data_IF_651277412031
#
_entry.id   IF_651277412031
#
_cell.length_a   1.000
_cell.length_b   1.000
_cell.length_c   1.000
_cell.angle_alpha   90.00
_cell.angle_beta   90.00
_cell.angle_gamma   90.00
#
_symmetry.space_group_name_H-M   'P 1'
#
loop_
_entity.id
_entity.type
_entity.pdbx_description
1 polymer ?
#
# COMPACT_ATOMS: atom_id res chain seq x y z
N UNK A 1 -7.67 -12.67 -31.76
CA UNK A 1 -6.69 -12.23 -30.67
C UNK A 1 -5.82 -13.44 -30.27
N UNK A 2 -4.74 -13.91 -29.79
CA UNK A 2 -3.99 -15.05 -29.60
C UNK A 2 -4.19 -14.84 -28.20
N UNK A 3 -4.49 -15.93 -27.67
CA UNK A 3 -4.66 -16.23 -25.90
C UNK A 3 -3.30 -15.76 -25.17
N UNK A 4 -3.89 -15.01 -24.06
CA UNK A 4 -2.47 -14.32 -23.54
C UNK A 4 -1.48 -15.37 -23.02
N UNK A 5 -0.24 -15.64 -22.82
CA UNK A 5 0.26 -16.95 -22.34
C UNK A 5 0.49 -16.62 -20.62
N UNK A 6 1.01 -17.92 -20.76
CA UNK A 6 1.22 -18.19 -18.80
C UNK A 6 2.09 -16.66 -18.44
N UNK A 7 3.05 -16.79 -18.97
CA UNK A 7 4.11 -16.06 -18.45
C UNK A 7 3.61 -14.11 -18.22
N UNK A 8 2.92 -13.95 -19.41
CA UNK A 8 2.32 -12.78 -19.18
C UNK A 8 1.39 -12.80 -17.91
N UNK A 9 0.64 -13.61 -17.50
CA UNK A 9 0.15 -13.75 -16.24
C UNK A 9 0.83 -13.43 -15.49
N UNK A 10 1.72 -14.62 -15.07
CA UNK A 10 2.91 -14.20 -13.95
C UNK A 10 3.81 -12.64 -13.56
N UNK A 11 4.05 -12.14 -15.07
CA UNK A 11 4.69 -10.71 -15.30
C UNK A 11 3.66 -10.20 -14.80
N UNK A 12 2.13 -10.19 -15.22
CA UNK A 12 1.36 -9.12 -14.27
C UNK A 12 0.85 -9.34 -13.18
N UNK A 13 1.20 -10.40 -12.82
CA UNK A 13 0.90 -10.44 -11.37
C UNK A 13 2.23 -9.95 -10.32
N UNK A 14 3.52 -10.37 -10.83
CA UNK A 14 4.71 -9.46 -10.20
C UNK A 14 4.77 -8.14 -10.44
N UNK A 15 4.05 -7.48 -11.09
CA UNK A 15 4.35 -6.45 -11.77
C UNK A 15 3.54 -5.78 -10.71
N UNK A 16 2.09 -6.52 -10.20
CA UNK A 16 1.28 -6.12 -9.29
C UNK A 16 1.88 -5.80 -7.50
N UNK A 17 2.58 -7.13 -7.44
CA UNK A 17 3.65 -7.03 -6.36
C UNK A 17 4.60 -5.87 -6.33
N UNK A 18 5.29 -5.77 -7.20
CA UNK A 18 6.22 -4.41 -7.49
C UNK A 18 5.66 -3.32 -7.32
N UNK A 19 4.53 -2.56 -7.95
CA UNK A 19 3.57 -1.68 -6.81
C UNK A 19 3.44 -1.58 -5.55
N UNK A 20 2.55 -2.35 -5.47
CA UNK A 20 2.38 -2.72 -3.81
C UNK A 20 3.30 -2.37 -2.85
N UNK A 21 4.42 -3.14 -3.12
CA UNK A 21 5.92 -2.60 -2.06
C UNK A 21 6.04 -1.21 -2.49
N UNK A 22 5.37 -0.37 -2.95
CA UNK A 22 6.35 0.77 -3.14
C UNK A 22 4.69 1.81 -2.42
N UNK A 23 3.52 1.52 -1.99
CA UNK A 23 2.97 1.88 -1.41
C UNK A 23 3.35 2.41 -0.18
N UNK A 24 3.08 3.25 0.67
CA UNK A 24 3.91 4.30 1.53
C UNK A 24 3.00 3.21 3.04
N UNK A 25 3.42 3.38 4.26
CA UNK A 25 3.30 2.80 5.52
C UNK A 25 2.49 3.68 6.00
N UNK A 26 1.16 2.62 6.24
CA UNK A 26 0.26 3.82 7.46
C UNK A 26 0.52 3.72 8.53
N UNK A 27 1.39 4.30 9.24
CA UNK A 27 1.61 4.44 10.43
C UNK A 27 0.43 4.03 11.44
N UNK A 28 -0.95 4.98 11.29
CA UNK A 28 -1.81 5.56 11.91
C UNK A 28 -2.85 4.34 11.95
N UNK A 29 -3.17 3.42 10.84
CA UNK A 29 -3.71 2.13 10.79
C UNK A 29 -2.77 0.66 10.66
N UNK A 30 -2.09 0.25 11.88
CA UNK A 30 -0.73 -0.57 11.48
C UNK A 30 -1.54 -2.38 11.37
N UNK A 31 -3.02 -2.22 11.86
CA UNK A 31 -3.29 -3.55 11.52
C UNK A 31 -4.49 -3.58 9.87
N UNK A 32 -4.37 -2.69 9.33
CA UNK A 32 -5.29 -1.90 8.23
C UNK A 32 -4.55 -0.93 7.38
N UNK A 33 -3.34 -1.56 6.89
CA UNK A 33 -2.38 -0.73 6.14
C UNK A 33 -2.92 -1.14 4.50
N UNK A 34 -2.96 -0.23 3.63
CA UNK A 34 -3.52 -0.09 2.41
C UNK A 34 -2.59 -1.28 1.48
N UNK A 35 -1.28 -1.13 2.08
CA UNK A 35 -0.23 -1.95 1.61
C UNK A 35 -0.96 -3.45 1.43
N UNK A 36 -1.15 -3.94 2.55
CA UNK A 36 -1.55 -4.94 3.25
C UNK A 36 -2.83 -5.48 2.41
N UNK A 37 -3.93 -4.64 2.32
CA UNK A 37 -5.32 -4.99 2.03
C UNK A 37 -4.37 -5.30 0.16
N UNK A 38 -3.71 -4.07 -0.45
CA UNK A 38 -3.73 -5.18 -1.58
C UNK A 38 -2.65 -5.92 -2.08
N UNK A 39 -2.35 -6.23 -1.33
CA UNK A 39 -1.53 -7.97 -1.57
C UNK A 39 -2.74 -8.66 -1.23
N UNK A 40 -3.39 -8.96 -0.28
CA UNK A 40 -4.64 -9.70 -0.23
C UNK A 40 -5.32 -9.53 -1.51
N UNK A 41 -5.69 -8.78 -1.96
CA UNK A 41 -6.75 -8.23 -2.89
C UNK A 41 -6.16 -8.76 -4.38
N UNK A 42 -4.70 -8.79 -4.51
CA UNK A 42 -4.39 -9.15 -5.87
C UNK A 42 -3.95 -10.74 -5.68
N UNK A 43 -3.41 -11.21 -4.44
CA UNK A 43 -3.15 -12.63 -4.23
C UNK A 43 -4.76 -13.43 -4.32
N UNK A 44 -5.57 -12.86 -4.03
CA UNK A 44 -6.77 -14.08 -4.16
C UNK A 44 -7.38 -13.67 -5.37
N UNK A 45 -7.46 -12.47 -6.20
CA UNK A 45 -7.92 -12.09 -7.30
C UNK A 45 -7.50 -13.19 -8.50
N UNK A 46 -5.86 -12.97 -8.93
CA UNK A 46 -5.05 -13.98 -9.66
C UNK A 46 -5.65 -15.57 -9.15
N UNK A 47 -6.17 -15.82 -7.61
CA UNK A 47 -6.13 -17.23 -7.30
C UNK A 47 -7.66 -18.11 -7.59
N UNK A 48 -8.71 -16.78 -7.66
CA UNK A 48 -9.70 -17.24 -7.69
C UNK A 48 -9.96 -17.19 -9.52
N UNK A 49 -9.32 -16.74 -10.05
CA UNK A 49 -9.11 -16.75 -11.63
C UNK A 49 -8.11 -17.95 -12.31
N UNK A 50 -8.07 -18.81 -11.60
CA UNK A 50 -7.14 -19.41 -12.11
C UNK A 50 -7.74 -20.71 -12.75
N UNK A 51 -9.14 -21.00 -12.31
CA UNK A 51 -10.26 -21.88 -12.94
C UNK A 51 -10.90 -21.62 -13.73
N UNK A 52 -10.28 -20.13 -14.62
CA UNK A 52 -11.49 -20.13 -15.70
C UNK A 52 -10.95 -20.61 -16.60
N UNK A 53 -11.62 -21.21 -17.59
CA UNK A 53 -10.81 -22.51 -18.73
C UNK A 53 -12.17 -21.25 -20.04
N UNK A 54 -12.61 -20.51 -19.97
CA UNK A 54 -13.37 -19.57 -21.07
C UNK A 54 -12.59 -18.78 -21.38
N UNK A 55 -11.94 -18.44 -22.94
CA UNK A 55 -11.14 -17.64 -23.53
C UNK A 55 -11.36 -16.25 -23.95
N UNK A 56 -12.52 -15.97 -23.59
CA UNK A 56 -13.49 -14.83 -23.90
C UNK A 56 -13.40 -13.95 -22.57
N UNK A 57 -13.54 -15.00 -21.51
CA UNK A 57 -13.57 -14.43 -20.00
C UNK A 57 -12.10 -14.55 -19.70
N UNK A 58 -11.04 -15.17 -19.72
CA UNK A 58 -10.21 -15.23 -19.71
C UNK A 58 -8.98 -14.03 -20.61
N UNK A 59 -10.02 -13.58 -21.46
CA UNK A 59 -8.94 -12.48 -22.39
C UNK A 59 -9.78 -10.61 -21.76
N UNK A 60 -10.41 -10.81 -21.12
CA UNK A 60 -11.44 -9.95 -20.82
C UNK A 60 -10.33 -8.95 -19.31
N UNK A 61 -10.58 -10.81 -18.39
CA UNK A 61 -9.92 -10.08 -17.32
C UNK A 61 -8.27 -9.83 -17.25
N UNK A 62 -7.21 -10.31 -18.40
CA UNK A 62 -6.30 -10.12 -18.56
C UNK A 62 -6.09 -8.38 -18.64
N UNK A 63 -7.18 -8.16 -20.10
CA UNK A 63 -7.47 -6.71 -20.04
C UNK A 63 -8.40 -5.81 -19.03
N UNK A 64 -8.99 -5.92 -18.12
CA UNK A 64 -9.15 -5.50 -17.05
C UNK A 64 -8.23 -5.12 -15.81
N UNK A 65 -7.35 -6.47 -16.00
CA UNK A 65 -6.29 -6.30 -14.90
C UNK A 65 -4.79 -5.58 -15.01
N UNK A 66 -5.29 -5.65 -16.70
CA UNK A 66 -4.10 -4.01 -17.18
C UNK A 66 -4.18 -2.78 -16.80
N UNK A 67 -5.61 -2.50 -16.97
CA UNK A 67 -5.92 -1.36 -16.25
C UNK A 67 -6.16 -1.07 -15.11
N UNK A 68 -6.17 -1.78 -14.21
CA UNK A 68 -5.95 -1.93 -12.68
C UNK A 68 -4.67 -1.22 -12.49
N UNK A 69 -3.86 -2.16 -12.80
CA UNK A 69 -2.38 -1.80 -12.77
C UNK A 69 -2.21 -0.52 -13.16
N UNK A 70 -2.49 -0.43 -14.27
CA UNK A 70 -2.13 0.89 -15.03
C UNK A 70 -2.17 2.12 -14.32
N UNK A 71 -4.01 1.84 -13.14
CA UNK A 71 -4.15 2.89 -12.14
C UNK A 71 -3.53 2.87 -11.14
N UNK A 72 -3.11 1.62 -10.81
CA UNK A 72 -2.85 1.66 -9.36
C UNK A 72 -1.10 2.36 -9.38
N UNK A 73 -0.56 2.26 -10.52
CA UNK A 73 0.81 3.21 -10.75
C UNK A 73 0.93 4.51 -10.66
N UNK A 74 -0.11 5.08 -11.62
CA UNK A 74 -0.50 6.46 -11.41
C UNK A 74 -0.77 7.01 -10.44
N UNK A 75 -1.47 6.18 -9.30
CA UNK A 75 -1.77 6.38 -7.93
C UNK A 75 -0.50 5.87 -7.37
N UNK A 76 0.55 4.98 -7.38
CA UNK A 76 1.94 4.72 -6.44
C UNK A 76 3.18 6.30 -6.70
N UNK A 77 2.72 6.47 -7.78
CA UNK A 77 3.50 7.60 -8.42
C UNK A 77 3.28 8.66 -8.08
N UNK A 78 1.91 8.97 -7.65
CA UNK A 78 1.66 10.43 -7.50
C UNK A 78 0.84 11.05 -8.14
N UNK A 79 0.79 10.64 -9.78
CA UNK A 79 0.81 11.66 -10.97
C UNK A 79 -0.22 12.66 -11.14
N UNK A 80 -1.27 12.23 -10.26
CA UNK A 80 -2.10 13.07 -10.41
C UNK A 80 -2.11 14.45 -9.31
N UNK A 81 -0.70 14.39 -8.62
CA UNK A 81 -0.46 15.49 -8.01
C UNK A 81 0.44 16.21 -8.65
N UNK A 82 0.82 15.44 -9.61
CA UNK A 82 2.14 16.49 -10.85
C UNK A 82 0.90 16.76 -11.94
N UNK A 83 0.33 15.89 -12.17
CA UNK A 83 -1.31 16.59 -13.09
C UNK A 83 -1.82 17.79 -12.97
N UNK A 84 -1.84 18.03 -11.49
CA UNK A 84 -3.42 18.58 -11.09
C UNK A 84 -2.66 19.21 -9.42
N UNK A 85 -2.17 20.30 -10.32
CA UNK A 85 -1.46 20.84 -8.80
C UNK A 85 -1.92 21.98 -8.10
N UNK A 86 -1.99 21.28 -6.51
CA UNK A 86 -2.85 22.56 -5.60
C UNK A 86 -1.93 23.39 -4.97
N UNK A 87 -2.67 24.63 -4.68
CA UNK A 87 -1.44 25.81 -4.23
C UNK A 87 -1.54 25.47 -3.16
N UNK A 88 -0.12 25.58 -2.75
CA UNK A 88 0.38 26.04 -1.43
C UNK A 88 -0.02 26.53 -0.44
N UNK A 89 -1.40 27.46 -0.69
CA UNK A 89 -2.13 28.38 -0.25
C UNK A 89 -3.06 27.43 0.94
N UNK A 90 -3.27 25.78 0.14
CA UNK A 90 -4.01 25.71 0.77
C UNK A 90 -3.74 24.69 1.88
N UNK A 91 -2.55 24.42 1.78
CA UNK A 91 -1.67 24.03 2.95
C UNK A 91 -1.15 25.08 4.02
N UNK A 92 -1.49 26.23 3.52
CA UNK A 92 -0.40 27.05 4.68
C UNK A 92 -1.97 28.19 5.17
N UNK A 93 -3.08 27.79 5.58
CA UNK A 93 -4.37 28.84 6.07
C UNK A 93 -3.56 30.33 6.95
N UNK A 94 -4.03 31.53 6.26
CA UNK A 94 -3.51 32.67 6.76
C UNK A 94 -3.12 32.55 8.44
N UNK A 95 -4.45 32.25 9.19
CA UNK A 95 -4.22 32.50 10.45
C UNK A 95 -3.20 31.16 11.28
N UNK A 96 -2.99 30.79 10.57
CA UNK A 96 -1.82 29.65 11.04
C UNK A 96 -1.21 28.93 10.04
N UNK A 97 0.20 29.62 9.63
CA UNK A 97 0.95 28.96 7.91
C UNK A 97 1.51 27.91 8.13
N UNK A 98 1.30 27.04 9.78
CA UNK A 98 2.71 25.98 9.95
C UNK A 98 0.91 25.00 10.37
N UNK A 99 -0.33 25.21 10.02
CA UNK A 99 -0.87 24.54 11.41
C UNK A 99 -1.09 22.92 10.63
N UNK A 100 -1.18 22.54 9.06
CA UNK A 100 -1.27 21.59 8.43
C UNK A 100 0.40 21.09 8.91
N UNK A 101 1.27 21.13 8.93
CA UNK A 101 2.85 20.96 8.69
C UNK A 101 3.16 20.31 10.74
N UNK A 102 2.62 20.99 10.97
CA UNK A 102 2.84 20.79 12.44
C UNK A 102 1.64 19.49 13.38
N UNK A 103 0.32 19.58 12.31
CA UNK A 103 -0.39 18.24 13.09
C UNK A 103 0.38 17.04 12.37
N UNK A 104 0.65 17.12 11.05
CA UNK A 104 0.88 16.17 10.05
C UNK A 104 2.64 15.40 10.67
N UNK A 105 3.10 16.22 11.13
CA UNK A 105 4.40 16.09 12.25
C UNK A 105 3.98 15.42 13.43
N UNK A 106 3.05 16.12 14.33
CA UNK A 106 2.89 15.79 15.23
C UNK A 106 2.02 14.24 15.32
N UNK A 107 1.07 13.95 14.44
CA UNK A 107 0.53 12.79 13.92
C UNK A 107 1.53 11.48 13.51
N UNK A 108 2.79 11.75 12.48
CA UNK A 108 3.71 11.04 12.84
C UNK A 108 4.54 10.39 13.80
N UNK A 109 4.88 11.33 14.77
CA UNK A 109 5.54 11.17 15.75
C UNK A 109 4.55 10.48 16.88
N UNK A 110 3.71 10.81 16.76
CA UNK A 110 2.77 9.52 18.05
C UNK A 110 2.36 8.45 17.16
N UNK A 111 2.25 8.32 16.11
CA UNK A 111 2.34 7.23 15.35
C UNK A 111 3.39 6.32 15.52
N UNK A 112 4.62 6.67 15.13
CA UNK A 112 5.90 5.84 15.36
C UNK A 112 5.97 5.50 16.78
N UNK A 113 5.60 6.28 18.10
CA UNK A 113 6.01 6.22 19.36
C UNK A 113 5.52 4.67 19.72
N UNK A 114 3.56 5.04 19.00
CA UNK A 114 3.09 3.70 19.39
C UNK A 114 3.64 2.28 18.79
N UNK A 115 4.21 2.74 17.80
CA UNK A 115 4.77 1.49 17.27
C UNK A 115 6.10 0.65 17.95
N UNK A 116 6.88 1.30 18.57
CA UNK A 116 8.21 1.28 19.35
C UNK A 116 7.82 0.79 20.97
N UNK A 117 6.55 1.43 21.23
CA UNK A 117 5.61 0.81 22.73
C UNK A 117 5.37 -1.04 22.32
N UNK A 118 4.57 -1.03 21.38
CA UNK A 118 4.63 -2.20 20.82
C UNK A 118 5.51 -3.60 20.64
N UNK A 119 6.78 -2.77 19.93
CA UNK A 119 7.28 -3.87 19.72
C UNK A 119 8.46 -4.30 20.96
N UNK A 120 8.68 -3.11 22.08
CA UNK A 120 9.48 -3.88 23.46
C UNK A 120 8.41 -5.02 23.92
N UNK A 121 9.40 -6.07 24.29
CA UNK A 121 9.04 -7.40 24.95
C UNK A 121 8.32 -6.59 26.53
N UNK A 122 7.09 -7.40 27.14
CA UNK A 122 6.90 -7.43 27.96
C UNK A 122 7.95 -7.12 29.01
N UNK A 123 7.67 -5.90 30.39
CA UNK A 123 8.35 -5.73 31.22
C UNK A 123 8.87 -7.13 31.97
N UNK A 124 7.94 -7.96 32.28
CA UNK A 124 7.94 -8.89 32.62
C UNK A 124 9.25 -10.29 32.61
N UNK A 125 9.65 -9.78 31.01
CA UNK A 125 10.52 -10.76 30.14
C UNK A 125 11.92 -10.27 30.23
N UNK A 126 12.18 -9.15 30.54
CA UNK A 126 13.35 -8.16 30.68
C UNK A 126 13.46 -8.51 32.22
N UNK A 127 12.98 -8.99 33.16
CA UNK A 127 12.86 -9.65 34.48
C UNK A 127 13.04 -11.00 34.72
N UNK A 128 12.87 -11.60 33.61
CA UNK A 128 12.75 -13.25 33.82
C UNK A 128 13.91 -14.00 32.62
N UNK A 129 14.37 -13.21 31.73
CA UNK A 129 15.56 -13.76 30.93
C UNK A 129 17.13 -12.52 31.61
N UNK A 130 16.99 -11.76 31.61
CA UNK A 130 17.20 -10.23 31.79
C UNK A 130 18.67 -11.16 33.09
N UNK A 131 18.37 -11.35 34.08
CA UNK A 131 18.82 -11.72 35.38
C UNK A 131 20.04 -13.02 34.91
N UNK A 132 21.26 -12.38 34.41
CA UNK A 132 22.59 -13.37 35.22
C UNK A 132 22.74 -12.44 36.49
N UNK A 133 23.68 -13.45 37.62
CA UNK A 133 23.73 -13.76 38.64
C UNK A 133 24.70 -12.37 38.72
#
# INVERSE_FOLDING_TARGET
MSASTRSEVLSLYRSFLRVIERWPTDYLRPNTDMRHVLHLRVVEGFRQNLVIKDADVYNSLILEANIELDALRKLAYNEYKEKYPLSDRIYRPAANPKYYYGLVAAIDKAAKQKQEEKSKPPSFWKRLWGGNR
#
